data_IF_742206605671
#
_entry.id   IF_742206605671
#
_cell.length_a   1.000
_cell.length_b   1.000
_cell.length_c   1.000
_cell.angle_alpha   90.00
_cell.angle_beta   90.00
_cell.angle_gamma   90.00
#
_symmetry.space_group_name_H-M   'P 1'
#
loop_
_entity.id
_entity.type
_entity.pdbx_description
1 polymer ?
#
# COMPACT_ATOMS: atom_id res chain seq x y z
N UNK A 1 4.82 4.52 -9.88
CA UNK A 1 5.50 6.16 -9.41
C UNK A 1 6.19 5.59 -7.49
N UNK A 2 5.85 4.50 -6.81
CA UNK A 2 6.77 4.46 -5.83
C UNK A 2 8.21 4.51 -5.63
N UNK A 3 8.41 2.82 -6.91
CA UNK A 3 9.79 2.45 -7.04
C UNK A 3 10.60 3.59 -7.39
N UNK A 4 9.99 3.97 -8.52
CA UNK A 4 11.05 5.07 -8.99
C UNK A 4 11.37 6.37 -7.61
N UNK A 5 10.72 6.84 -7.02
CA UNK A 5 10.85 7.69 -6.14
C UNK A 5 11.90 7.10 -5.46
N UNK A 6 11.86 5.82 -4.78
CA UNK A 6 12.92 5.27 -4.21
C UNK A 6 14.33 5.21 -4.71
N UNK A 7 14.35 4.67 -6.11
CA UNK A 7 15.37 4.76 -6.75
C UNK A 7 16.26 5.88 -6.87
N UNK A 8 15.60 7.00 -7.38
CA UNK A 8 15.89 8.22 -7.60
C UNK A 8 16.60 9.02 -6.29
N UNK A 9 16.35 8.30 -5.15
CA UNK A 9 17.06 8.47 -3.35
C UNK A 9 18.07 7.80 -3.38
N UNK A 10 18.39 6.88 -4.60
CA UNK A 10 19.66 5.60 -4.61
C UNK A 10 19.36 4.32 -3.73
N UNK A 11 18.21 3.67 -3.74
CA UNK A 11 17.67 2.64 -3.34
C UNK A 11 17.57 1.12 -4.06
N UNK A 12 17.79 0.33 -4.19
CA UNK A 12 17.56 -0.82 -4.82
C UNK A 12 16.20 -0.87 -4.42
N UNK A 13 15.01 -0.52 -5.67
CA UNK A 13 13.88 -0.83 -5.94
C UNK A 13 13.62 -1.93 -7.00
N UNK A 14 12.10 -2.43 -5.97
CA UNK A 14 11.59 -3.18 -7.21
C UNK A 14 10.29 -2.92 -6.84
N UNK A 15 9.65 -3.41 -8.00
CA UNK A 15 7.83 -3.12 -8.62
C UNK A 15 7.45 -4.22 -9.21
N UNK A 16 6.06 -4.47 -8.40
CA UNK A 16 5.27 -5.23 -8.64
C UNK A 16 3.64 -4.40 -9.23
N UNK A 17 3.28 -4.71 -10.25
CA UNK A 17 1.35 -4.67 -10.24
C UNK A 17 1.32 -5.88 -11.38
N UNK A 18 0.00 -5.81 -11.32
CA UNK A 18 -0.54 -7.02 -12.49
C UNK A 18 -0.69 -6.31 -13.51
N UNK A 19 -1.21 -5.27 -13.69
CA UNK A 19 -1.56 -4.13 -14.56
C UNK A 19 0.01 -3.60 -15.59
N UNK A 20 0.03 -4.67 -16.70
CA UNK A 20 1.51 -4.22 -17.75
C UNK A 20 1.29 -2.93 -18.55
N UNK A 21 0.41 -2.30 -18.43
CA UNK A 21 1.21 -0.92 -18.81
C UNK A 21 0.97 0.11 -17.53
N UNK A 22 0.58 -0.24 -16.18
CA UNK A 22 1.82 0.58 -15.59
C UNK A 22 3.03 0.02 -15.39
N UNK A 23 3.87 -1.22 -15.19
CA UNK A 23 4.76 -1.74 -15.54
C UNK A 23 5.89 -0.85 -16.95
N UNK A 24 4.61 -0.88 -17.98
CA UNK A 24 5.65 -0.03 -18.94
C UNK A 24 5.77 1.33 -18.43
N UNK A 25 4.79 2.38 -18.19
CA UNK A 25 5.23 3.21 -17.93
C UNK A 25 5.51 3.62 -17.33
N UNK A 26 5.87 2.99 -16.12
CA UNK A 26 7.31 3.24 -14.89
C UNK A 26 8.80 2.42 -15.27
N UNK A 27 8.50 1.33 -16.43
CA UNK A 27 10.15 1.23 -16.73
C UNK A 27 10.79 2.54 -17.92
N UNK A 28 9.42 2.86 -18.48
CA UNK A 28 10.01 4.28 -19.16
C UNK A 28 10.18 5.80 -18.24
N UNK A 29 9.60 6.26 -17.20
CA UNK A 29 9.65 6.77 -16.47
C UNK A 29 11.45 6.34 -15.57
N UNK A 30 11.58 5.45 -15.32
CA UNK A 30 13.01 4.90 -14.97
C UNK A 30 13.99 5.34 -15.61
N UNK A 31 13.91 4.87 -17.03
CA UNK A 31 14.91 5.22 -18.40
C UNK A 31 15.35 6.64 -18.43
N UNK A 32 14.33 7.62 -18.65
CA UNK A 32 13.90 8.63 -18.35
C UNK A 32 15.08 9.55 -17.36
N UNK A 33 14.90 8.76 -15.78
CA UNK A 33 15.54 9.45 -14.58
C UNK A 33 17.05 8.83 -14.84
N UNK A 34 16.96 7.70 -15.69
CA UNK A 34 18.66 7.00 -15.49
C UNK A 34 19.01 6.02 -14.20
N UNK A 35 17.61 6.06 -13.46
CA UNK A 35 17.45 4.66 -12.62
C UNK A 35 17.25 3.68 -12.82
N UNK A 36 17.91 2.42 -11.82
CA UNK A 36 17.56 1.59 -11.80
C UNK A 36 16.58 0.40 -11.28
N UNK A 37 15.43 0.05 -11.47
CA UNK A 37 14.01 -0.51 -10.77
C UNK A 37 14.11 -2.11 -11.67
N UNK A 38 14.29 -3.09 -10.79
CA UNK A 38 13.74 -4.37 -10.94
C UNK A 38 12.40 -4.36 -11.38
N UNK A 39 11.39 -4.79 -12.35
CA UNK A 39 10.61 -5.26 -12.60
C UNK A 39 9.32 -6.42 -12.77
N UNK A 40 8.60 -6.63 -12.13
CA UNK A 40 7.87 -8.24 -12.17
C UNK A 40 6.48 -7.38 -12.35
N UNK A 41 5.66 -8.38 -13.20
CA UNK A 41 4.49 -8.55 -13.54
C UNK A 41 3.60 -9.75 -13.30
N UNK A 42 2.48 -9.38 -12.34
CA UNK A 42 1.99 -10.56 -11.86
C UNK A 42 1.11 -10.11 -10.85
N UNK A 43 0.48 -11.27 -10.24
CA UNK A 43 -0.17 -10.84 -8.52
C UNK A 43 0.45 -10.44 -7.29
N UNK A 44 -0.03 -9.64 -6.62
CA UNK A 44 0.55 -8.54 -5.81
C UNK A 44 0.91 -9.96 -4.54
N UNK A 45 0.36 -10.92 -4.53
CA UNK A 45 1.33 -12.20 -3.75
C UNK A 45 2.20 -12.68 -4.13
N UNK A 46 2.11 -12.40 -5.56
CA UNK A 46 3.64 -13.60 -6.34
C UNK A 46 5.07 -12.58 -5.98
N UNK A 47 5.31 -12.83 -4.41
CA UNK A 47 7.02 -12.41 -4.13
C UNK A 47 7.88 -13.26 -4.45
N UNK A 48 7.62 -14.75 -5.41
CA UNK A 48 8.47 -15.38 -5.38
C UNK A 48 10.31 -15.06 -5.58
N UNK A 49 10.15 -13.76 -6.21
CA UNK A 49 11.36 -13.22 -6.20
C UNK A 49 12.48 -13.14 -5.67
N UNK A 50 11.52 -12.70 -4.43
CA UNK A 50 12.12 -11.94 -3.20
C UNK A 50 12.41 -12.75 -2.36
N UNK A 51 13.17 -13.07 -1.73
CA UNK A 51 13.50 -14.38 -0.83
C UNK A 51 12.93 -13.56 0.72
N UNK A 52 12.96 -14.90 1.66
CA UNK A 52 12.41 -14.27 2.84
C UNK A 52 13.37 -13.87 3.51
N UNK A 53 12.92 -12.57 4.26
CA UNK A 53 13.87 -11.55 5.46
C UNK A 53 14.59 -10.87 4.18
N UNK A 54 14.87 -10.16 2.88
CA UNK A 54 15.66 -9.60 2.22
C UNK A 54 14.75 -8.02 1.92
N UNK A 55 13.79 -7.88 2.14
CA UNK A 55 13.29 -6.38 1.85
C UNK A 55 13.31 -5.54 3.04
N UNK A 56 13.95 -4.26 3.42
CA UNK A 56 13.90 -3.21 4.13
C UNK A 56 12.87 -1.99 3.94
N UNK A 57 11.45 -2.72 3.22
CA UNK A 57 10.91 -1.63 3.23
C UNK A 57 9.73 -1.96 1.69
N UNK A 58 8.14 -2.35 2.51
CA UNK A 58 7.37 -2.26 1.33
C UNK A 58 6.15 -1.05 1.32
N UNK A 59 5.88 -0.76 0.06
CA UNK A 59 5.06 0.75 0.66
C UNK A 59 4.05 0.10 -0.99
N UNK A 60 2.69 0.60 -0.08
CA UNK A 60 1.99 -0.21 -1.25
C UNK A 60 0.68 1.17 -1.14
N UNK A 61 0.44 1.90 -2.14
CA UNK A 61 0.09 3.47 -1.96
C UNK A 61 -1.45 3.29 -3.42
N UNK A 62 -2.16 3.29 -2.77
CA UNK A 62 -4.01 2.80 -3.20
C UNK A 62 -3.92 1.51 -4.21
N UNK A 63 -2.56 0.49 -3.90
CA UNK A 63 -3.20 -0.15 -4.80
C UNK A 63 -3.60 -1.87 -3.71
N UNK A 64 -3.78 -1.73 -2.75
CA UNK A 64 -4.07 -2.60 -1.35
C UNK A 64 -5.95 -2.17 -1.60
N UNK A 65 -6.09 -1.40 -1.89
CA UNK A 65 -7.74 -1.00 -1.75
C UNK A 65 -8.87 -2.46 -2.42
N UNK A 66 -8.67 -2.76 -3.82
CA UNK A 66 -9.59 -3.61 -4.46
C UNK A 66 -8.95 -4.87 -4.22
N UNK A 67 -8.03 -5.54 -3.33
CA UNK A 67 -7.46 -6.70 -3.27
C UNK A 67 -8.72 -7.33 -2.61
N UNK A 68 -8.59 -8.66 -3.21
CA UNK A 68 -10.13 -9.33 -2.84
C UNK A 68 -9.49 -10.53 -1.56
N UNK A 69 -7.84 -10.89 -1.92
CA UNK A 69 -7.40 -11.62 -0.60
C UNK A 69 -6.56 -10.91 0.45
N UNK A 70 -6.57 -10.24 0.72
CA UNK A 70 -5.66 -9.51 1.63
C UNK A 70 -4.90 -9.83 2.44
N UNK A 71 -5.23 -11.33 3.00
CA UNK A 71 -4.26 -11.51 3.83
C UNK A 71 -3.51 -12.56 3.21
N UNK A 72 -3.38 -13.09 2.14
CA UNK A 72 -2.87 -13.50 1.20
C UNK A 72 -1.36 -13.08 0.93
N UNK A 73 -1.84 -11.72 0.75
CA UNK A 73 -0.34 -10.60 -0.04
C UNK A 73 0.13 -10.39 1.46
N UNK A 74 -0.60 -10.03 2.49
CA UNK A 74 0.14 -9.51 3.52
C UNK A 74 1.09 -10.21 4.35
N UNK A 75 0.69 -11.61 4.35
CA UNK A 75 1.63 -13.03 4.06
C UNK A 75 2.89 -12.86 3.41
N UNK A 76 2.21 -12.84 2.72
CA UNK A 76 3.54 -13.01 1.55
C UNK A 76 5.24 -11.65 1.44
N UNK A 77 4.37 -10.57 1.94
CA UNK A 77 5.15 -9.42 2.42
C UNK A 77 5.49 -9.69 3.87
N UNK A 78 5.30 -10.13 4.89
CA UNK A 78 5.41 -10.33 6.37
C UNK A 78 7.30 -11.49 5.78
N UNK A 79 6.54 -12.51 4.63
CA UNK A 79 7.63 -13.33 4.60
C UNK A 79 8.67 -12.62 4.08
N UNK A 80 9.08 -11.88 3.41
CA UNK A 80 10.34 -10.86 2.56
C UNK A 80 10.34 -10.07 3.01
N UNK A 81 9.54 -9.03 4.20
CA UNK A 81 10.29 -8.10 5.01
C UNK A 81 10.93 -8.61 6.11
N UNK A 82 12.33 -8.16 5.81
CA UNK A 82 13.55 -8.40 7.53
C UNK A 82 12.56 -8.21 8.76
N UNK A 83 12.94 -8.44 9.76
CA UNK A 83 12.21 -7.83 11.28
C UNK A 83 12.24 -6.84 11.25
N UNK A 84 10.92 -6.39 12.34
CA UNK A 84 11.00 -4.91 12.21
C UNK A 84 10.88 -3.55 10.75
N UNK A 85 11.24 -4.16 9.67
CA UNK A 85 11.31 -3.67 8.59
C UNK A 85 9.27 -3.01 8.58
N UNK A 86 9.43 -1.97 7.94
CA UNK A 86 8.00 -0.95 7.82
C UNK A 86 7.50 -1.58 6.50
N UNK A 87 6.34 -1.83 6.75
CA UNK A 87 5.06 -1.23 6.05
C UNK A 87 4.34 -0.19 5.59
N UNK A 88 4.19 0.32 4.69
CA UNK A 88 3.31 1.47 4.55
C UNK A 88 2.70 1.31 3.72
N UNK A 89 1.38 1.33 4.01
CA UNK A 89 -0.11 1.85 3.08
C UNK A 89 -0.67 2.96 2.80
N UNK A 90 -1.06 3.23 1.90
CA UNK A 90 -2.10 4.30 1.32
C UNK A 90 -3.44 3.52 0.97
N UNK A 91 -4.35 4.04 1.30
CA UNK A 91 -5.73 3.64 1.11
C UNK A 91 -6.77 4.64 1.56
N UNK A 92 -7.94 4.39 0.44
CA UNK A 92 -9.30 5.16 0.15
C UNK A 92 -9.92 5.28 1.49
N UNK A 93 -10.17 6.57 2.47
CA UNK A 93 -10.70 6.62 3.82
C UNK A 93 -11.87 5.97 3.59
N UNK A 94 -12.53 5.15 4.11
CA UNK A 94 -13.98 4.73 4.73
C UNK A 94 -14.72 5.70 5.15
N UNK A 95 -14.63 7.04 5.88
CA UNK A 95 -15.26 8.20 5.40
C UNK A 95 -15.51 9.20 4.32
N UNK A 96 -14.65 9.15 3.25
CA UNK A 96 -14.62 9.83 2.43
C UNK A 96 -15.83 10.16 1.59
N UNK A 97 -16.76 9.02 1.33
CA UNK A 97 -18.21 9.21 0.89
C UNK A 97 -19.05 9.89 2.18
N UNK A 98 -19.09 10.00 3.44
CA UNK A 98 -19.80 10.21 4.11
C UNK A 98 -19.87 11.96 3.97
N UNK A 99 -19.18 12.89 3.02
CA UNK A 99 -19.24 14.10 2.82
C UNK A 99 -20.71 14.36 2.22
N UNK A 100 -21.15 13.13 1.38
CA UNK A 100 -22.23 13.12 0.45
C UNK A 100 -23.47 13.11 1.16
N UNK A 101 -24.66 13.90 1.77
CA UNK A 101 -25.74 13.59 1.94
C UNK A 101 -26.78 12.02 1.68
N UNK A 102 -26.28 11.78 0.25
CA UNK A 102 -26.72 10.90 -0.68
C UNK A 102 -26.15 9.66 -0.01
N UNK A 103 -24.71 9.50 0.12
CA UNK A 103 -23.82 8.16 0.74
C UNK A 103 -23.94 8.05 2.44
N UNK A 104 -24.44 8.91 3.20
CA UNK A 104 -24.78 8.68 4.35
C UNK A 104 -25.83 7.57 4.79
N UNK A 105 -26.59 7.19 3.86
CA UNK A 105 -27.42 5.88 3.81
C UNK A 105 -26.51 4.30 3.85
N UNK A 106 -25.04 4.65 3.61
CA UNK A 106 -24.86 3.32 3.12
C UNK A 106 -23.24 2.83 4.44
N UNK A 107 -23.80 1.84 4.53
CA UNK A 107 -22.74 1.38 5.95
C UNK A 107 -21.32 2.07 5.55
N UNK A 108 -20.54 2.64 7.55
CA UNK A 108 -19.54 2.79 7.06
C UNK A 108 -18.80 1.20 7.03
N UNK A 109 -17.44 1.20 6.21
CA UNK A 109 -16.26 0.62 5.35
C UNK A 109 -17.03 -0.87 4.18
N UNK A 110 -18.30 -0.45 3.87
CA UNK A 110 -19.11 -1.23 2.76
C UNK A 110 -18.63 -0.98 1.25
N UNK A 111 -17.91 0.00 1.14
CA UNK A 111 -17.48 -0.41 -0.52
C UNK A 111 -15.67 -0.32 -0.58
N UNK A 112 -15.15 0.51 0.83
CA UNK A 112 -13.56 -0.08 1.02
C UNK A 112 -13.50 -0.23 2.38
N UNK A 113 -12.39 -1.08 2.73
CA UNK A 113 -12.28 -1.71 3.94
C UNK A 113 -12.16 -0.55 5.03
N UNK A 114 -12.95 -1.09 6.32
CA UNK A 114 -12.68 -0.16 7.38
C UNK A 114 -12.14 -0.08 8.19
N UNK A 115 -11.45 1.04 9.26
CA UNK A 115 -10.11 0.92 9.57
C UNK A 115 -10.28 -0.10 10.60
N UNK A 116 -11.02 -0.87 10.90
CA UNK A 116 -11.08 -2.14 12.09
C UNK A 116 -10.86 -3.37 11.24
N UNK A 117 -10.95 -2.97 9.87
CA UNK A 117 -10.64 -4.21 8.48
C UNK A 117 -9.43 -4.26 8.30
N UNK A 118 -8.77 -3.53 8.27
CA UNK A 118 -7.74 -2.52 8.23
C UNK A 118 -6.47 -3.45 9.62
N UNK A 119 -7.05 -2.48 10.88
CA UNK A 119 -6.41 -3.27 11.78
C UNK A 119 -5.99 -5.14 11.58
N UNK A 120 -7.41 -5.31 11.40
CA UNK A 120 -7.55 -6.99 11.76
C UNK A 120 -6.94 -7.49 11.29
N UNK A 121 -6.86 -7.35 9.72
CA UNK A 121 -5.91 -7.85 8.54
C UNK A 121 -4.24 -7.63 8.85
N UNK A 122 -3.71 -6.47 9.26
CA UNK A 122 -2.51 -6.34 9.52
C UNK A 122 -2.00 -7.12 11.24
N UNK A 123 -2.65 -7.11 11.73
CA UNK A 123 -3.08 -7.45 13.36
C UNK A 123 -2.48 -9.34 12.97
N UNK A 124 -3.67 -9.80 12.22
CA UNK A 124 -3.79 -11.60 11.83
C UNK A 124 -2.43 -11.41 11.12
N UNK A 125 -2.04 -10.57 10.59
CA UNK A 125 -0.74 -11.27 9.66
C UNK A 125 0.63 -10.84 10.17
N UNK A 126 0.71 -10.76 12.01
CA UNK A 126 1.83 -10.47 12.37
C UNK A 126 2.65 -9.09 12.01
N UNK A 127 1.76 -7.82 11.72
CA UNK A 127 2.09 -6.56 12.07
C UNK A 127 1.52 -6.00 13.03
N UNK A 128 2.41 -4.87 13.68
CA UNK A 128 2.47 -3.81 14.70
C UNK A 128 2.14 -2.74 13.93
N UNK A 129 1.13 -1.78 14.48
CA UNK A 129 0.46 -0.67 13.74
C UNK A 129 1.55 0.33 14.65
N UNK A 130 2.51 1.25 14.00
CA UNK A 130 2.68 2.33 14.59
C UNK A 130 2.76 3.27 14.46
N UNK A 131 2.22 4.22 13.09
CA UNK A 131 1.04 4.98 12.97
C UNK A 131 -0.13 4.90 11.67
N UNK A 132 -0.97 5.60 12.18
CA UNK A 132 -2.12 5.91 11.46
C UNK A 132 -2.80 7.09 11.26
N UNK A 133 -2.88 7.84 10.39
CA UNK A 133 -3.00 8.99 9.84
C UNK A 133 -3.92 9.27 8.78
N UNK A 134 -4.79 9.89 9.13
CA UNK A 134 -6.10 10.40 8.53
C UNK A 134 -5.87 11.91 7.98
N UNK A 135 -6.13 11.74 6.35
CA UNK A 135 -5.39 13.17 5.46
C UNK A 135 -6.68 13.33 5.00
N UNK A 136 -6.68 14.55 4.57
CA UNK A 136 -7.56 15.27 3.78
C UNK A 136 -7.30 16.01 2.83
N UNK A 137 -8.00 16.17 1.88
CA UNK A 137 -7.85 16.52 0.48
C UNK A 137 -7.05 18.27 0.74
N UNK A 138 -5.83 18.73 0.87
CA UNK A 138 -5.90 20.11 0.74
C UNK A 138 -6.03 20.90 -0.23
N UNK A 139 -6.56 20.51 -1.50
CA UNK A 139 -6.94 21.34 -2.18
C UNK A 139 -8.83 21.40 -2.31
N UNK A 140 -9.40 20.42 -1.33
CA UNK A 140 -10.40 21.02 -0.90
C UNK A 140 -10.56 21.03 0.72
N UNK A 141 -10.34 22.35 1.34
CA UNK A 141 -10.28 22.27 2.62
C UNK A 141 -12.01 22.07 3.34
N UNK A 142 -12.71 22.29 2.93
CA UNK A 142 -13.80 22.43 3.09
C UNK A 142 -14.47 21.37 3.41
N UNK A 143 -13.89 20.12 2.49
CA UNK A 143 -14.17 19.00 3.18
C UNK A 143 -14.13 18.32 4.43
N UNK A 144 -15.60 17.96 5.28
CA UNK A 144 -15.25 17.95 6.26
C UNK A 144 -14.93 16.75 6.86
N UNK A 145 -14.75 15.47 5.90
CA UNK A 145 -14.10 14.09 5.41
C UNK A 145 -12.91 14.11 5.54
N UNK A 146 -12.04 13.19 5.74
CA UNK A 146 -10.90 12.96 5.58
C UNK A 146 -10.91 11.97 4.32
N UNK A 147 -9.93 11.81 3.63
CA UNK A 147 -10.31 11.11 2.06
C UNK A 147 -9.26 9.81 1.90
N UNK A 148 -8.42 10.15 2.70
CA UNK A 148 -6.96 8.92 2.67
C UNK A 148 -6.28 8.61 4.09
N UNK A 149 -6.46 7.08 4.11
CA UNK A 149 -6.00 6.71 5.23
C UNK A 149 -4.47 6.20 4.94
N UNK A 150 -3.61 6.65 5.79
CA UNK A 150 -2.11 6.64 5.79
C UNK A 150 -1.60 5.33 6.92
N UNK A 151 -1.24 4.30 6.61
CA UNK A 151 -0.95 3.50 7.91
C UNK A 151 0.70 2.80 7.56
N UNK A 152 1.33 2.89 8.77
CA UNK A 152 2.77 2.10 8.81
C UNK A 152 2.50 1.15 10.00
N UNK A 153 3.22 -0.22 9.29
CA UNK A 153 3.16 -0.88 10.26
C UNK A 153 4.40 -1.48 10.63
N UNK A 154 5.12 -2.51 10.74
CA UNK A 154 5.70 -3.27 11.50
C UNK A 154 5.77 -4.50 11.65
N UNK A 155 6.59 -5.37 10.85
CA UNK A 155 6.96 -6.90 10.91
C UNK A 155 7.19 -7.42 12.27
N UNK A 156 6.33 -7.84 13.42
CA UNK A 156 6.76 -8.63 13.99
C UNK A 156 6.79 -10.19 13.80
N UNK A 157 8.09 -11.05 14.52
CA UNK A 157 8.34 -11.60 14.62
C UNK A 157 9.81 -11.92 13.77
N UNK A 158 10.29 -13.35 13.95
CA UNK A 158 11.36 -13.54 12.99
C UNK A 158 10.66 -14.22 11.66
#
# INVERSE_FOLDING_TARGET
MNALALAEQGAKAMAIDSDPERILGLRRAGEEASVRIEFHEGDLADLGFATSASIDLVVAAGTLDHVDDLARVLRQVHRVLKPEAPLVISASHPAHGLADPAELQQRYGSRVRSVGDWYMALYRSNFRIDSLQELFDRRRPADNAPCTLVIRARKLGV
#
